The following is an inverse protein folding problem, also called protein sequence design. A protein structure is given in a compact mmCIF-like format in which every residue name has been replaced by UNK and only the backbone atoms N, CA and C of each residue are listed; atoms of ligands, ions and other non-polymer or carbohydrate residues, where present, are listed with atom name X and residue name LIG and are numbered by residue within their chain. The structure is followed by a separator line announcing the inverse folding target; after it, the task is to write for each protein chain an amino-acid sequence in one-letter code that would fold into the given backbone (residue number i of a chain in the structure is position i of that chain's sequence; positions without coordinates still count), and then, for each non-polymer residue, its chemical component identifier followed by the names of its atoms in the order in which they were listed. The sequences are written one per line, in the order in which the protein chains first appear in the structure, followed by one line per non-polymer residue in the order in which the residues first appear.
data_IF_281695532379
#
_entry.id   IF_281695532379
#
_cell.length_a   1.000
_cell.length_b   1.000
_cell.length_c   1.000
_cell.angle_alpha   90.00
_cell.angle_beta   90.00
_cell.angle_gamma   90.00
#
_symmetry.space_group_name_H-M   'P 1'
#
loop_
_entity.id
_entity.type
_entity.pdbx_description
1 polymer ?
#
# COMPACT_ATOMS: atom_id res chain seq x y z
N UNK A 1 -12.61 -9.03 -5.21
CA UNK A 1 -12.69 -8.36 -6.30
C UNK A 1 -10.67 -7.91 -6.07
N UNK A 2 -10.46 -7.22 -5.18
CA UNK A 2 -8.65 -6.93 -6.09
C UNK A 2 -8.24 -8.26 -4.94
N UNK A 3 -8.65 -8.93 -3.53
CA UNK A 3 -8.15 -10.01 -3.14
C UNK A 3 -8.17 -11.06 -4.69
N UNK A 4 -9.39 -11.34 -5.40
CA UNK A 4 -9.40 -12.24 -6.38
C UNK A 4 -8.50 -11.65 -7.72
N UNK A 5 -8.05 -10.17 -7.90
CA UNK A 5 -7.36 -9.23 -8.72
C UNK A 5 -5.90 -9.58 -8.87
N UNK A 6 -5.39 -9.84 -6.84
CA UNK A 6 -4.08 -9.74 -6.75
C UNK A 6 -4.34 -11.80 -6.32
N UNK A 7 -5.17 -12.51 -6.10
CA UNK A 7 -4.61 -13.85 -6.77
C UNK A 7 -5.09 -14.27 -7.60
N UNK A 8 -5.46 -13.58 -8.73
CA UNK A 8 -5.48 -13.87 -10.03
C UNK A 8 -4.05 -13.09 -10.86
N UNK A 9 -3.89 -12.06 -10.50
CA UNK A 9 -2.28 -11.82 -10.72
C UNK A 9 -0.96 -12.73 -10.52
N UNK A 10 -1.31 -13.11 -9.57
CA UNK A 10 -0.28 -13.80 -8.28
C UNK A 10 -0.31 -15.18 -8.52
N UNK A 11 -1.68 -15.56 -8.57
CA UNK A 11 -1.92 -16.85 -8.81
C UNK A 11 -2.12 -17.38 -7.07
N UNK A 12 -2.78 -17.42 -6.19
CA UNK A 12 -3.23 -18.23 -5.13
C UNK A 12 -1.36 -18.00 -4.44
N UNK A 13 -0.37 -17.08 -4.60
CA UNK A 13 0.84 -18.16 -4.17
C UNK A 13 1.42 -16.97 -2.62
N UNK A 14 0.26 -16.33 -2.17
CA UNK A 14 0.73 -15.31 -1.37
C UNK A 14 0.92 -15.14 0.02
N UNK A 15 -0.05 -15.94 0.40
CA UNK A 15 -0.59 -16.48 1.86
C UNK A 15 0.37 -17.97 1.90
N UNK A 16 -0.14 -18.63 0.35
CA UNK A 16 0.75 -20.19 0.48
C UNK A 16 2.25 -20.04 0.41
N UNK A 17 2.93 -18.86 0.09
CA UNK A 17 3.85 -18.25 -0.17
C UNK A 17 4.52 -17.91 1.56
N UNK A 18 4.09 -17.59 2.13
CA UNK A 18 4.35 -16.75 3.47
C UNK A 18 4.47 -18.10 4.18
N UNK A 19 3.28 -19.10 4.30
CA UNK A 19 2.78 -20.22 4.85
C UNK A 19 3.71 -21.22 4.22
N UNK A 20 4.44 -21.44 3.03
CA UNK A 20 5.53 -22.18 3.00
C UNK A 20 7.03 -21.91 3.19
N UNK A 21 7.23 -20.32 3.35
CA UNK A 21 8.77 -20.22 3.53
C UNK A 21 8.70 -20.19 5.25
N UNK A 22 7.45 -20.01 5.91
CA UNK A 22 7.84 -20.04 7.16
C UNK A 22 8.04 -21.40 7.72
N UNK A 23 7.11 -22.44 7.03
CA UNK A 23 7.51 -24.34 7.17
C UNK A 23 9.04 -24.94 6.89
N UNK A 24 9.69 -23.63 5.83
CA UNK A 24 11.04 -24.04 5.33
C UNK A 24 11.66 -23.84 6.33
N UNK A 25 11.67 -22.73 7.23
CA UNK A 25 12.72 -22.01 7.78
C UNK A 25 12.50 -22.71 9.15
N UNK A 26 10.92 -23.12 9.63
CA UNK A 26 11.35 -24.58 11.09
C UNK A 26 11.72 -25.51 10.70
N UNK A 27 11.94 -26.61 9.19
CA UNK A 27 12.24 -27.45 8.72
C UNK A 27 13.99 -27.12 8.74
N UNK A 28 14.38 -25.87 8.59
CA UNK A 28 15.95 -25.38 8.74
C UNK A 28 16.30 -25.34 10.31
N UNK A 29 15.13 -25.37 11.11
CA UNK A 29 15.58 -25.27 12.81
C UNK A 29 15.84 -26.86 13.09
N UNK A 30 14.91 -27.74 12.35
CA UNK A 30 14.67 -29.03 12.73
C UNK A 30 16.14 -29.54 12.53
N UNK A 31 16.90 -29.06 11.04
CA UNK A 31 18.14 -29.77 11.10
C UNK A 31 18.78 -29.04 11.88
N UNK A 32 18.86 -27.92 12.67
CA UNK A 32 19.92 -27.17 13.86
C UNK A 32 19.62 -27.88 14.91
N UNK A 33 18.72 -28.90 15.24
CA UNK A 33 18.46 -29.48 16.35
C UNK A 33 18.54 -30.55 16.28
N UNK A 34 19.05 -31.51 14.84
CA UNK A 34 19.54 -32.45 15.19
C UNK A 34 21.17 -32.49 14.72
N UNK A 35 21.62 -31.38 14.84
CA UNK A 35 22.79 -30.88 14.62
C UNK A 35 23.40 -30.71 16.12
N UNK A 36 22.42 -30.38 16.97
CA UNK A 36 22.44 -29.70 18.43
C UNK A 36 22.64 -31.29 19.10
N UNK A 37 21.68 -32.20 18.98
CA UNK A 37 21.86 -33.25 19.09
C UNK A 37 22.94 -34.49 18.58
N UNK A 38 23.64 -34.36 17.65
CA UNK A 38 24.76 -34.77 17.60
C UNK A 38 25.80 -34.30 18.36
N UNK A 39 25.97 -32.77 18.81
CA UNK A 39 27.22 -32.31 19.79
C UNK A 39 26.98 -33.06 21.28
N UNK A 40 25.36 -32.90 21.74
CA UNK A 40 25.16 -33.67 22.55
C UNK A 40 25.92 -34.88 23.60
N UNK A 41 25.72 -35.65 22.08
CA UNK A 41 26.22 -37.24 21.94
C UNK A 41 27.55 -37.10 21.88
N UNK A 42 28.43 -36.54 21.25
CA UNK A 42 29.72 -35.68 21.65
C UNK A 42 30.24 -35.85 22.63
N UNK A 43 29.19 -34.58 23.14
CA UNK A 43 29.91 -34.20 25.03
C UNK A 43 29.50 -35.21 25.38
N UNK A 44 28.68 -36.00 25.70
CA UNK A 44 28.59 -37.38 26.84
C UNK A 44 29.80 -37.91 26.67
N UNK A 45 30.37 -38.02 25.25
CA UNK A 45 31.47 -38.99 24.96
C UNK A 45 32.57 -38.34 25.73
N UNK A 46 32.75 -37.76 25.46
CA UNK A 46 34.03 -36.51 26.05
C UNK A 46 33.78 -36.66 27.30
N UNK A 47 32.59 -36.20 28.16
CA UNK A 47 32.59 -36.48 29.54
C UNK A 47 33.15 -37.52 30.30
N UNK A 48 32.80 -39.20 29.26
CA UNK A 48 33.42 -40.34 29.55
C UNK A 48 34.38 -40.29 29.44
N UNK A 49 35.06 -39.61 28.04
CA UNK A 49 36.58 -39.92 28.31
C UNK A 49 37.68 -38.69 29.05
N UNK A 50 37.06 -37.68 29.86
CA UNK A 50 37.40 -36.87 31.19
C UNK A 50 37.32 -37.62 32.09
N UNK A 51 36.44 -38.61 32.50
CA UNK A 51 36.42 -39.33 33.40
C UNK A 51 36.88 -41.01 33.16
N UNK A 52 37.58 -41.47 32.02
CA UNK A 52 37.97 -42.37 32.24
C UNK A 52 39.83 -42.45 32.88
N UNK A 53 40.37 -43.39 33.09
CA UNK A 53 41.74 -43.91 33.16
C UNK A 53 42.64 -43.35 32.52
N UNK A 54 43.37 -42.39 32.51
CA UNK A 54 44.16 -41.70 33.32
C UNK A 54 43.27 -40.63 34.62
N UNK A 55 42.47 -40.25 33.85
CA UNK A 55 42.11 -39.34 33.86
C UNK A 55 40.98 -39.14 35.36
N UNK A 56 40.90 -40.47 36.26
CA UNK A 56 40.26 -40.31 37.30
C UNK A 56 41.14 -39.71 38.34
N UNK A 57 42.58 -39.61 37.93
CA UNK A 57 43.43 -39.29 38.65
C UNK A 57 43.16 -37.94 39.04
N UNK A 58 43.17 -36.85 38.24
CA UNK A 58 42.92 -35.77 38.16
C UNK A 58 41.74 -35.35 38.39
N UNK A 59 40.59 -35.94 38.41
CA UNK A 59 39.39 -36.00 38.91
C UNK A 59 39.27 -35.79 39.98
N UNK A 60 40.06 -36.69 41.17
CA UNK A 60 40.03 -36.55 42.56
C UNK A 60 40.69 -35.46 42.91
N UNK A 61 41.39 -35.16 41.96
CA UNK A 61 41.76 -33.47 43.04
C UNK A 61 41.56 -31.69 42.22
N UNK A 62 40.59 -32.01 41.16
CA UNK A 62 39.90 -30.78 40.69
C UNK A 62 38.41 -30.57 40.62
N UNK A 63 37.66 -31.92 40.86
CA UNK A 63 36.14 -31.71 40.64
C UNK A 63 35.44 -30.88 39.58
N UNK A 64 35.71 -31.21 38.57
CA UNK A 64 35.31 -30.48 37.13
C UNK A 64 33.97 -31.17 36.88
N UNK A 65 32.97 -30.88 37.21
CA UNK A 65 31.42 -31.53 36.17
C UNK A 65 31.34 -29.98 34.93
N UNK A 66 31.64 -30.69 33.57
CA UNK A 66 30.58 -30.07 32.93
C UNK A 66 29.91 -30.87 32.19
N UNK A 67 28.57 -29.81 32.77
CA UNK A 67 27.34 -30.04 33.16
C UNK A 67 26.84 -30.05 31.47
N UNK A 68 26.29 -31.38 30.47
CA UNK A 68 26.57 -30.96 29.28
C UNK A 68 25.07 -31.09 29.26
N UNK A 69 24.10 -31.64 30.02
CA UNK A 69 22.80 -31.15 29.88
C UNK A 69 22.00 -29.76 29.96
N UNK A 70 22.88 -28.51 30.63
CA UNK A 70 22.98 -26.95 30.98
C UNK A 70 23.10 -26.77 29.42
N UNK A 71 24.17 -26.78 29.56
CA UNK A 71 24.78 -26.53 27.72
C UNK A 71 23.63 -26.83 26.94
N UNK A 72 23.15 -27.72 26.36
CA UNK A 72 22.29 -28.01 25.19
C UNK A 72 20.81 -27.82 25.57
N UNK A 73 20.27 -27.61 26.88
CA UNK A 73 18.85 -27.07 27.17
C UNK A 73 18.75 -26.13 26.78
N UNK A 74 19.67 -24.86 26.72
CA UNK A 74 19.43 -23.57 26.88
C UNK A 74 19.24 -23.40 25.38
N UNK A 75 20.23 -23.68 24.80
CA UNK A 75 20.05 -23.43 22.99
C UNK A 75 19.16 -23.89 22.29
N UNK A 76 18.69 -25.79 22.57
CA UNK A 76 17.59 -26.35 22.38
C UNK A 76 16.29 -25.37 22.39
N UNK A 77 16.30 -24.51 23.92
CA UNK A 77 14.86 -23.70 24.28
C UNK A 77 14.82 -22.46 22.89
N UNK A 78 16.00 -21.87 22.94
CA UNK A 78 15.79 -21.09 22.14
C UNK A 78 15.37 -21.40 20.74
N UNK A 79 16.10 -22.18 19.87
CA UNK A 79 15.67 -22.81 18.48
C UNK A 79 14.09 -23.29 18.30
N UNK A 80 13.55 -24.36 19.85
CA UNK A 80 12.20 -24.12 19.92
C UNK A 80 11.43 -22.47 19.91
N UNK A 81 11.91 -21.98 20.42
CA UNK A 81 11.33 -20.56 20.41
C UNK A 81 11.09 -19.64 18.93
N UNK A 82 12.64 -19.83 18.00
CA UNK A 82 12.72 -19.71 16.69
C UNK A 82 11.27 -20.31 16.14
N UNK A 83 10.78 -21.14 16.03
CA UNK A 83 9.73 -21.54 15.67
C UNK A 83 8.69 -20.91 15.84
N UNK A 84 8.19 -20.31 17.30
CA UNK A 84 7.21 -19.79 17.48
C UNK A 84 7.45 -17.98 17.12
N UNK A 85 8.52 -17.82 16.49
CA UNK A 85 8.69 -16.25 16.43
C UNK A 85 8.35 -16.29 14.99
N UNK A 86 8.99 -17.29 14.69
CA UNK A 86 8.30 -17.29 12.74
C UNK A 86 7.06 -17.44 12.60
N UNK A 87 6.25 -18.56 13.51
CA UNK A 87 4.76 -18.42 13.71
C UNK A 87 3.73 -16.77 13.75
N UNK A 88 4.90 -16.55 14.80
CA UNK A 88 4.13 -14.75 15.17
C UNK A 88 4.87 -14.16 13.99
N UNK A 89 5.61 -13.85 13.20
CA UNK A 89 5.94 -13.31 11.95
C UNK A 89 5.17 -13.67 10.71
N UNK A 90 5.14 -14.83 10.54
CA UNK A 90 4.06 -14.83 9.48
C UNK A 90 2.73 -14.77 9.78
N UNK A 91 1.65 -14.92 10.91
CA UNK A 91 0.88 -15.16 11.25
C UNK A 91 0.76 -13.22 11.29
N UNK A 92 1.50 -12.29 11.69
CA UNK A 92 1.37 -10.59 11.63
C UNK A 92 1.59 -10.13 10.34
N UNK A 93 2.46 -10.70 9.17
CA UNK A 93 2.30 -10.45 7.72
C UNK A 93 1.06 -10.70 7.29
N UNK A 94 0.61 -12.15 7.35
CA UNK A 94 -0.78 -12.26 7.25
C UNK A 94 -2.18 -11.51 7.57
N UNK A 95 -2.05 -10.62 8.96
CA UNK A 95 -3.18 -10.40 9.70
C UNK A 95 -3.36 -8.86 9.00
N UNK A 96 -1.75 -8.43 8.16
CA UNK A 96 -1.41 -6.95 7.74
C UNK A 96 -1.94 -7.03 6.35
N UNK A 97 -1.70 -8.18 5.23
CA UNK A 97 -1.86 -7.85 4.33
C UNK A 97 -3.74 -8.11 3.89
N UNK A 98 -4.15 -8.61 4.75
CA UNK A 98 -5.62 -9.01 5.13
C UNK A 98 -6.68 -7.61 5.52
N UNK A 99 -5.67 -6.88 6.59
CA UNK A 99 -6.58 -5.57 7.14
C UNK A 99 -6.11 -4.23 5.90
N UNK A 100 -5.18 -4.13 5.69
CA UNK A 100 -4.07 -3.03 4.73
C UNK A 100 -5.04 -3.10 3.14
N UNK A 101 -5.08 -3.92 2.71
CA UNK A 101 -5.36 -4.30 1.60
C UNK A 101 -6.88 -3.31 1.21
N UNK A 102 -8.41 -3.44 2.45
CA UNK A 102 -9.05 -2.87 2.74
C UNK A 102 -8.90 -1.31 1.94
N UNK A 103 -8.48 -0.89 3.28
CA UNK A 103 -7.86 0.51 3.29
C UNK A 103 -6.78 1.38 2.30
N UNK A 104 -6.31 0.58 1.47
CA UNK A 104 -6.07 1.16 0.25
C UNK A 104 -7.03 1.71 -0.52
N UNK A 105 -8.27 1.72 -0.78
CA UNK A 105 -9.44 1.76 -1.79
C UNK A 105 -9.94 2.67 -0.76
N UNK A 106 -10.00 2.80 0.64
CA UNK A 106 -11.63 3.63 1.18
C UNK A 106 -10.81 5.02 1.79
N UNK A 107 -12.13 5.77 1.17
CA UNK A 107 -11.81 6.97 2.02
C UNK A 107 -13.07 7.48 3.11
N UNK A 108 -12.83 6.91 4.57
CA UNK A 108 -13.54 6.82 5.67
C UNK A 108 -14.33 8.30 5.63
N UNK A 109 -13.65 9.78 5.61
CA UNK A 109 -13.70 11.09 5.31
C UNK A 109 -14.74 11.19 4.78
N UNK A 110 -15.10 10.74 3.56
CA UNK A 110 -15.94 11.06 2.97
C UNK A 110 -17.27 9.56 2.72
N UNK A 111 -17.22 8.53 3.73
CA UNK A 111 -17.74 7.30 3.32
C UNK A 111 -17.65 6.17 2.19
N UNK A 112 -16.69 6.49 1.30
CA UNK A 112 -16.33 6.31 0.15
C UNK A 112 -15.77 4.69 0.64
N UNK A 113 -16.43 3.91 -0.81
CA UNK A 113 -15.69 2.28 -0.87
C UNK A 113 -14.61 2.52 -1.58
N UNK A 114 -14.56 3.05 -2.75
CA UNK A 114 -13.22 3.53 -4.06
C UNK A 114 -13.49 5.18 -3.50
N UNK A 115 -12.41 5.52 -2.92
CA UNK A 115 -12.10 6.88 -2.71
C UNK A 115 -12.18 7.42 -4.53
N UNK A 116 -11.55 6.98 -5.13
CA UNK A 116 -11.11 7.51 -6.62
C UNK A 116 -11.99 7.37 -7.33
N UNK A 117 -12.99 6.26 -7.48
CA UNK A 117 -13.92 6.11 -8.22
C UNK A 117 -15.20 6.76 -7.96
N UNK A 118 -15.43 6.52 -6.71
CA UNK A 118 -17.07 6.89 -5.75
C UNK A 118 -16.82 8.43 -6.34
N UNK A 119 -16.08 9.14 -5.75
CA UNK A 119 -15.22 10.85 -5.91
C UNK A 119 -15.77 10.89 -7.32
N UNK A 120 -15.25 10.56 -8.43
CA UNK A 120 -15.36 10.74 -9.62
C UNK A 120 -16.73 10.62 -10.39
N UNK A 121 -17.53 9.52 -9.64
CA UNK A 121 -18.51 9.22 -9.77
C UNK A 121 -19.60 10.17 -9.57
N UNK A 122 -19.42 10.29 -8.67
CA UNK A 122 -20.29 11.46 -7.38
C UNK A 122 -20.09 12.89 -8.44
N UNK A 123 -18.89 13.27 -8.94
CA UNK A 123 -18.92 14.79 -9.74
C UNK A 123 -19.59 14.24 -10.83
N UNK A 124 -19.56 13.20 -11.53
CA UNK A 124 -19.85 13.53 -13.16
C UNK A 124 -21.55 13.21 -12.96
N UNK A 125 -22.16 12.94 -11.80
CA UNK A 125 -23.72 13.26 -11.25
C UNK A 125 -23.84 14.22 -11.25
N UNK A 126 -23.34 15.25 -10.53
CA UNK A 126 -23.90 16.90 -10.70
C UNK A 126 -23.63 17.31 -12.46
N UNK A 127 -22.28 17.00 -13.03
CA UNK A 127 -22.55 17.52 -14.13
C UNK A 127 -23.16 17.06 -15.35
N UNK A 128 -23.80 15.76 -14.97
CA UNK A 128 -24.59 15.27 -16.05
C UNK A 128 -25.60 15.48 -15.60
N UNK A 129 -26.25 15.90 -13.97
CA UNK A 129 -27.76 17.02 -14.12
C UNK A 129 -27.55 18.41 -14.90
N UNK A 130 -26.31 18.94 -14.63
CA UNK A 130 -26.49 20.90 -15.36
C UNK A 130 -25.83 20.36 -16.58
N UNK A 131 -25.83 19.11 -17.62
CA UNK A 131 -25.34 19.22 -18.76
C UNK A 131 -27.13 19.46 -19.38
N UNK A 132 -27.66 18.41 -18.90
CA UNK A 132 -29.00 17.83 -18.98
C UNK A 132 -30.15 19.28 -19.02
N UNK A 133 -29.72 19.92 -17.79
CA UNK A 133 -30.20 21.33 -17.81
C UNK A 133 -30.00 22.58 -18.72
N UNK A 134 -28.50 22.45 -19.19
CA UNK A 134 -28.27 23.20 -20.14
C UNK A 134 -29.18 23.20 -21.37
N UNK A 135 -28.49 21.82 -21.60
CA UNK A 135 -29.81 21.28 -23.03
C UNK A 135 -30.92 22.03 -22.81
N UNK A 136 -31.59 21.59 -21.91
CA UNK A 136 -33.22 22.21 -21.95
C UNK A 136 -33.56 23.74 -22.21
N UNK A 137 -32.49 24.33 -21.26
CA UNK A 137 -32.00 26.12 -21.57
C UNK A 137 -31.94 26.22 -22.62
N UNK A 138 -30.98 25.70 -23.29
CA UNK A 138 -30.54 26.28 -24.78
C UNK A 138 -31.84 25.50 -25.77
N UNK A 139 -32.44 24.35 -26.32
CA UNK A 139 -33.37 24.06 -26.54
C UNK A 139 -35.06 25.26 -26.81
N UNK A 140 -34.86 25.53 -25.25
CA UNK A 140 -36.32 26.28 -25.13
C UNK A 140 -35.64 27.74 -25.57
N UNK A 141 -34.35 28.67 -25.51
CA UNK A 141 -34.13 29.98 -25.84
C UNK A 141 -34.46 29.86 -27.66
N UNK A 142 -33.67 29.04 -28.13
CA UNK A 142 -33.92 28.53 -29.55
C UNK A 142 -35.07 28.77 -29.92
N UNK A 143 -36.55 28.02 -29.07
CA UNK A 143 -37.57 28.56 -29.54
C UNK A 143 -38.17 29.81 -29.15
N UNK A 144 -37.63 30.31 -27.96
CA UNK A 144 -38.03 32.18 -27.75
C UNK A 144 -37.55 32.93 -28.89
N UNK A 145 -36.55 32.65 -29.12
CA UNK A 145 -35.73 33.37 -30.39
C UNK A 145 -36.80 33.42 -31.78
N UNK A 146 -36.93 31.70 -31.99
CA UNK A 146 -38.23 31.53 -33.32
C UNK A 146 -39.27 32.51 -32.92
N UNK A 147 -40.16 32.50 -31.85
CA UNK A 147 -41.22 33.11 -31.52
C UNK A 147 -41.26 35.04 -31.75
N UNK A 148 -39.78 35.36 -31.18
CA UNK A 148 -39.78 36.41 -30.92
C UNK A 148 -39.47 37.10 -32.54
N UNK A 149 -38.87 36.43 -33.14
CA UNK A 149 -38.78 36.29 -34.85
C UNK A 149 -40.18 36.68 -35.70
N UNK A 150 -40.71 35.74 -35.56
CA UNK A 150 -42.13 35.37 -36.51
C UNK A 150 -43.19 36.82 -35.39
N UNK A 151 -43.11 36.99 -34.34
CA UNK A 151 -44.02 38.35 -33.74
C UNK A 151 -43.69 39.62 -34.03
N UNK A 152 -42.18 39.48 -34.02
CA UNK A 152 -41.72 40.87 -35.18
C UNK A 152 -41.94 41.11 -36.62
N UNK A 153 -41.64 39.97 -37.38
CA UNK A 153 -42.42 39.76 -38.61
C UNK A 153 -43.62 40.53 -39.00
N UNK A 154 -44.87 39.35 -37.79
CA UNK A 154 -46.11 39.88 -37.84
C UNK A 154 -46.49 41.30 -37.56
N UNK A 155 -45.98 41.61 -36.90
CA UNK A 155 -46.35 43.37 -36.75
C UNK A 155 -45.70 44.13 -37.36
N UNK A 156 -44.59 44.08 -37.76
CA UNK A 156 -43.80 44.82 -39.19
C UNK A 156 -45.11 44.77 -40.38
N UNK A 157 -45.16 43.39 -40.82
CA UNK A 157 -46.33 43.54 -41.64
C UNK A 157 -47.66 44.38 -41.91
N UNK A 158 -48.40 43.96 -39.85
CA UNK A 158 -49.84 44.69 -39.68
C UNK A 158 -49.28 45.90 -39.54
N UNK A 159 -48.19 46.68 -39.49
CA UNK A 159 -47.58 47.88 -39.30
C UNK A 159 -47.84 48.80 -40.45
N UNK A 160 -47.34 47.79 -42.01
CA UNK A 160 -47.29 48.34 -42.85
C UNK A 160 -48.65 48.39 -43.95
N UNK A 161 -49.34 46.98 -43.34
CA UNK A 161 -50.62 47.00 -44.13
C UNK A 161 -51.64 48.56 -42.74
N UNK A 162 -51.78 48.51 -41.75
CA UNK A 162 -51.80 49.37 -41.46
C UNK A 162 -52.00 50.73 -42.09
N UNK A 163 -50.31 51.44 -42.52
CA UNK A 163 -50.47 52.63 -43.20
C UNK A 163 -50.88 52.24 -44.86
N UNK A 164 -50.63 51.49 -45.18
CA UNK A 164 -50.93 51.31 -46.43
C UNK A 164 -52.91 51.59 -46.57
N UNK A 165 -53.57 51.22 -45.64
CA UNK A 165 -54.97 51.54 -45.43
C UNK A 165 -55.11 52.27 -44.87
N UNK A 166 -54.29 53.48 -44.23
CA UNK A 166 -54.74 54.92 -43.50
C UNK A 166 -55.05 54.03 -42.10
N UNK A 167 -54.76 53.04 -41.71
CA UNK A 167 -55.62 53.06 -40.29
C UNK A 167 -54.74 53.25 -38.99
N UNK A 168 -55.30 53.59 -37.86
CA UNK A 168 -54.64 53.92 -36.38
C UNK A 168 -53.96 52.27 -36.21
N UNK A 169 -52.69 52.44 -35.53
CA UNK A 169 -51.91 51.07 -35.55
C UNK A 169 -52.60 49.99 -34.37
N UNK A 170 -52.78 49.25 -35.10
CA UNK A 170 -52.99 47.91 -33.96
C UNK A 170 -51.78 47.35 -33.44
N UNK A 171 -51.51 47.88 -32.18
CA UNK A 171 -50.39 46.88 -31.08
C UNK A 171 -50.70 45.52 -30.98
N UNK A 172 -50.14 44.79 -32.18
CA UNK A 172 -50.15 43.55 -31.61
C UNK A 172 -49.03 42.86 -30.98
N UNK A 173 -49.47 42.27 -29.68
CA UNK A 173 -49.00 41.32 -28.38
C UNK A 173 -48.05 40.56 -29.27
N UNK A 174 -46.89 40.60 -29.40
CA UNK A 174 -45.43 39.33 -29.40
C UNK A 174 -46.04 38.52 -27.98
N UNK A 175 -46.20 37.31 -28.02
CA UNK A 175 -45.93 36.38 -26.66
C UNK A 175 -44.89 35.38 -26.93
N UNK A 176 -43.93 35.95 -25.67
CA UNK A 176 -42.59 34.79 -25.84
C UNK A 176 -43.33 33.64 -25.03
N UNK A 177 -42.21 32.67 -25.13
CA UNK A 177 -42.63 31.26 -24.02
C UNK A 177 -41.90 31.64 -22.88
N UNK A 178 -42.27 31.28 -21.83
CA UNK A 178 -41.54 31.41 -20.45
C UNK A 178 -40.29 30.73 -20.32
N UNK A 179 -39.60 31.00 -19.72
CA UNK A 179 -37.88 30.66 -19.61
C UNK A 179 -38.11 29.39 -18.65
N UNK A 180 -37.35 28.39 -18.89
CA UNK A 180 -36.89 27.11 -18.09
C UNK A 180 -35.94 27.83 -16.86
N UNK A 181 -36.20 28.00 -15.56
CA UNK A 181 -35.24 27.59 -14.59
C UNK A 181 -34.77 26.63 -14.31
N UNK A 182 -33.62 26.40 -14.31
CA UNK A 182 -33.06 24.85 -13.84
C UNK A 182 -31.77 25.40 -12.90
N UNK A 183 -31.87 24.86 -11.82
CA UNK A 183 -30.74 25.10 -10.77
C UNK A 183 -29.87 24.40 -11.30
N UNK A 184 -28.76 24.94 -11.65
CA UNK A 184 -27.25 24.27 -11.28
C UNK A 184 -26.75 24.40 -9.88
N UNK A 185 -26.15 23.10 -10.13
CA UNK A 185 -25.58 22.89 -8.43
C UNK A 185 -23.99 22.86 -8.83
N UNK A 186 -23.21 23.60 -8.00
CA UNK A 186 -21.94 23.60 -7.92
C UNK A 186 -21.19 22.46 -7.10
N UNK A 187 -20.23 21.47 -8.25
CA UNK A 187 -19.75 19.87 -7.92
C UNK A 187 -19.23 20.31 -6.17
N UNK A 188 -19.03 19.65 -5.40
CA UNK A 188 -18.26 19.50 -4.37
C UNK A 188 -16.93 18.98 -4.41
N UNK A 189 -16.98 17.97 -5.69
CA UNK A 189 -15.94 16.77 -5.80
C UNK A 189 -14.91 17.61 -6.48
N UNK A 190 -13.76 16.69 -6.34
CA UNK A 190 -12.93 17.40 -7.44
C UNK A 190 -12.12 18.45 -7.51
N UNK A 191 -12.37 18.83 -6.48
CA UNK A 191 -11.48 19.94 -5.78
C UNK A 191 -10.07 20.71 -6.37
N UNK A 192 -9.17 19.50 -6.18
CA UNK A 192 -8.19 19.51 -6.84
C UNK A 192 -7.81 18.23 -8.51
N UNK A 193 -8.98 18.51 -9.00
CA UNK A 193 -9.05 18.05 -10.16
C UNK A 193 -8.58 16.24 -10.13
N UNK A 194 -8.41 15.78 -11.13
CA UNK A 194 -7.62 14.85 -11.26
C UNK A 194 -6.46 14.16 -10.69
N UNK A 195 -5.61 15.82 -9.94
CA UNK A 195 -4.70 14.88 -8.41
C UNK A 195 -5.08 14.21 -7.16
N UNK A 196 -6.62 14.01 -7.46
CA UNK A 196 -6.82 13.07 -6.63
C UNK A 196 -6.50 12.01 -6.63
N UNK A 197 -5.82 11.22 -8.06
CA UNK A 197 -5.88 9.53 -7.41
C UNK A 197 -3.96 9.93 -6.95
N UNK A 198 -3.20 11.03 -7.69
CA UNK A 198 -1.77 10.90 -6.83
C UNK A 198 -1.73 11.47 -5.23
N UNK A 199 -2.68 12.34 -5.16
CA UNK A 199 -2.94 12.09 -3.62
C UNK A 199 -3.44 10.67 -2.63
N UNK A 200 -4.30 10.16 -3.06
CA UNK A 200 -5.11 9.06 -2.89
C UNK A 200 -3.88 7.86 -2.56
N UNK A 201 -3.44 7.26 -3.44
CA UNK A 201 -1.93 6.76 -3.57
C UNK A 201 -1.08 6.84 -2.73
N UNK A 202 -0.27 8.47 -2.44
CA UNK A 202 0.36 8.51 -2.12
C UNK A 202 0.11 8.61 -0.29
N UNK A 203 -1.15 8.95 0.23
CA UNK A 203 -1.85 8.60 1.66
C UNK A 203 -1.92 7.18 1.59
N UNK A 204 -2.35 6.29 0.78
CA UNK A 204 -2.76 4.63 1.33
C UNK A 204 -1.22 4.21 0.90
N UNK A 205 -0.51 4.25 0.66
CA UNK A 205 1.59 3.67 0.54
C UNK A 205 2.13 4.12 2.13
N UNK A 206 1.66 5.56 2.44
CA UNK A 206 2.37 6.13 3.74
C UNK A 206 1.28 5.47 4.80
N UNK A 207 0.13 5.42 4.90
CA UNK A 207 -0.47 4.53 5.61
C UNK A 207 -0.10 2.70 6.06
N UNK A 208 -0.34 2.05 4.73
CA UNK A 208 0.42 0.94 4.52
C UNK A 208 1.86 1.20 5.28
N UNK A 209 2.89 1.81 4.86
CA UNK A 209 4.21 1.52 5.24
C UNK A 209 4.34 1.98 7.01
N UNK A 210 3.60 3.03 7.27
CA UNK A 210 2.61 2.94 9.04
C UNK A 210 2.86 1.40 9.47
N UNK A 211 1.79 1.02 8.90
CA UNK A 211 1.00 0.07 10.14
C UNK A 211 1.68 -1.64 9.54
N UNK A 212 3.02 -1.89 8.42
CA UNK A 212 3.65 -2.17 8.29
C UNK A 212 5.35 -2.00 9.44
N UNK A 213 5.35 -0.92 9.17
CA UNK A 213 6.43 -1.00 10.99
C UNK A 213 6.19 -0.87 12.31
N UNK A 214 4.69 -0.38 12.27
CA UNK A 214 4.19 -0.76 13.79
C UNK A 214 3.54 -2.15 13.74
N UNK A 215 2.90 -2.92 12.72
CA UNK A 215 3.38 -4.37 12.89
C UNK A 215 4.19 -5.47 12.76
N UNK A 216 5.30 -5.18 11.99
CA UNK A 216 6.17 -5.91 11.68
C UNK A 216 7.71 -5.84 11.80
N UNK A 217 7.51 -5.00 12.24
CA UNK A 217 9.28 -4.15 12.83
C UNK A 217 9.23 -4.97 14.48
N UNK A 218 8.29 -4.65 15.52
CA UNK A 218 8.65 -5.61 16.71
C UNK A 218 8.96 -6.43 16.53
N UNK A 219 8.23 -7.37 15.76
CA UNK A 219 8.06 -9.03 15.59
C UNK A 219 9.61 -9.15 14.45
N UNK A 220 9.98 -8.98 13.65
CA UNK A 220 11.35 -9.10 13.55
C UNK A 220 12.10 -8.59 14.81
N UNK A 221 12.20 -8.02 15.23
CA UNK A 221 13.52 -7.53 16.11
C UNK A 221 13.28 -8.52 17.11
N UNK A 222 12.30 -9.15 17.89
CA UNK A 222 11.93 -9.89 18.68
C UNK A 222 12.93 -11.27 18.31
N UNK A 223 12.32 -11.52 16.78
CA UNK A 223 13.45 -12.76 16.12
C UNK A 223 14.67 -12.61 15.94
N UNK A 224 15.08 -11.36 15.42
CA UNK A 224 16.69 -11.15 15.66
C UNK A 224 17.33 -10.76 16.98
N UNK A 225 16.37 -10.49 18.20
CA UNK A 225 17.35 -10.62 19.41
C UNK A 225 17.27 -12.07 20.04
N UNK A 226 16.40 -13.13 19.57
CA UNK A 226 16.20 -14.70 19.77
C UNK A 226 17.72 -14.93 18.92
N UNK A 227 17.44 -14.63 17.91
CA UNK A 227 19.05 -15.10 17.19
C UNK A 227 20.11 -14.58 17.68
N UNK A 228 20.22 -13.63 17.87
CA UNK A 228 21.54 -12.96 18.75
C UNK A 228 21.91 -13.90 20.42
N UNK A 229 20.65 -13.85 20.88
CA UNK A 229 20.91 -14.92 22.31
C UNK A 229 21.48 -16.44 22.18
N UNK A 230 20.84 -16.78 20.69
CA UNK A 230 21.07 -18.44 20.60
C UNK A 230 22.99 -18.25 20.24
N UNK A 231 23.02 -17.04 19.05
CA UNK A 231 24.42 -16.67 18.79
C UNK A 231 25.36 -16.86 19.67
N UNK A 232 25.29 -15.94 20.89
CA UNK A 232 25.81 -16.07 22.43
C UNK A 232 25.94 -17.29 22.98
N UNK A 233 24.64 -17.94 23.00
CA UNK A 233 24.63 -19.37 23.65
C UNK A 233 25.77 -20.26 22.87
N UNK A 234 25.49 -20.43 21.87
CA UNK A 234 26.51 -21.27 20.90
C UNK A 234 27.75 -20.59 21.47
N UNK A 235 28.33 -19.80 21.00
CA UNK A 235 29.57 -19.44 21.66
C UNK A 235 30.00 -19.78 22.54
N UNK A 236 29.30 -18.84 23.60
CA UNK A 236 29.95 -19.94 24.61
C UNK A 236 30.17 -20.66 25.22
N UNK A 237 29.16 -21.31 25.15
CA UNK A 237 29.36 -23.50 25.17
C UNK A 237 29.95 -23.66 24.26
N UNK A 238 30.85 -23.49 23.71
CA UNK A 238 31.98 -23.47 22.69
C UNK A 238 33.35 -23.56 22.75
N UNK A 239 33.43 -22.01 23.41
CA UNK A 239 34.08 -21.26 24.65
C UNK A 239 34.33 -22.39 25.62
N UNK A 240 33.55 -22.61 26.22
CA UNK A 240 33.64 -23.31 28.22
C UNK A 240 33.91 -24.77 27.56
N UNK A 241 33.76 -25.38 26.66
CA UNK A 241 33.76 -27.17 26.28
C UNK A 241 35.47 -26.50 25.27
N UNK A 242 36.11 -25.87 25.29
CA UNK A 242 37.29 -25.30 24.53
C UNK A 242 38.60 -24.99 25.86
N UNK A 243 37.89 -24.14 26.67
CA UNK A 243 38.65 -24.07 28.39
C UNK A 243 38.78 -25.40 29.19
N UNK A 244 37.34 -25.91 29.23
CA UNK A 244 38.01 -26.99 30.52
C UNK A 244 38.91 -27.91 29.40
N UNK A 245 38.79 -28.65 27.88
CA UNK A 245 39.51 -29.07 27.18
C UNK A 245 41.13 -28.38 27.48
N UNK A 246 41.31 -27.47 27.22
CA UNK A 246 42.68 -27.10 27.70
C UNK A 246 42.77 -27.17 29.31
N UNK A 247 42.13 -26.63 30.15
CA UNK A 247 42.52 -26.94 31.47
C UNK A 247 43.28 -28.55 32.03
N UNK A 248 42.64 -29.42 31.12
CA UNK A 248 43.24 -31.04 31.19
C UNK A 248 45.04 -31.28 30.76
N UNK A 249 45.33 -30.27 29.26
CA UNK A 249 46.54 -30.36 28.51
C UNK A 249 47.44 -29.30 28.98
N UNK A 250 46.99 -28.46 29.98
CA UNK A 250 47.88 -27.86 30.83
C UNK A 250 48.67 -28.44 31.90
N UNK A 251 48.10 -29.15 32.59
CA UNK A 251 48.45 -30.40 33.93
C UNK A 251 50.22 -31.20 33.83
N UNK A 252 50.80 -30.41 34.15
CA UNK A 252 52.23 -30.68 34.26
C UNK A 252 52.36 -32.48 34.96
N UNK A 253 52.46 -33.83 33.96
CA UNK A 253 52.54 -34.83 34.44
C UNK A 253 53.64 -35.24 35.48
N UNK A 254 53.56 -36.06 36.38
CA UNK A 254 55.32 -36.60 36.38
C UNK A 254 56.13 -37.38 35.27
N UNK A 255 57.20 -37.06 35.27
CA UNK A 255 58.31 -38.09 34.59
C UNK A 255 57.81 -39.49 34.06
N UNK A 256 57.18 -40.27 35.42
CA UNK A 256 56.97 -41.61 35.23
C UNK A 256 55.65 -41.94 34.88
N UNK A 257 55.08 -41.32 34.25
CA UNK A 257 53.48 -41.43 33.86
C UNK A 257 53.59 -41.18 32.52
N UNK A 258 54.58 -40.38 31.69
CA UNK A 258 54.57 -39.47 30.16
C UNK A 258 54.14 -40.83 29.49
N UNK A 259 54.58 -42.45 29.35
CA UNK A 259 54.14 -43.42 28.81
C UNK A 259 52.24 -43.41 28.29
N UNK A 260 51.73 -43.50 29.88
CA UNK A 260 50.42 -43.52 29.53
C UNK A 260 49.62 -42.21 28.88
N UNK A 261 50.48 -41.29 28.92
CA UNK A 261 49.61 -39.79 28.70
C UNK A 261 50.30 -39.23 27.04
N UNK A 262 50.85 -40.07 26.73
CA UNK A 262 51.66 -39.89 25.25
C UNK A 262 50.43 -39.75 23.90
N UNK A 263 49.74 -40.43 24.11
CA UNK A 263 48.97 -40.48 22.67
C UNK A 263 46.93 -39.66 23.35
N UNK A 264 46.68 -39.49 24.69
CA UNK A 264 45.98 -38.70 25.70
C UNK A 264 45.71 -37.18 25.07
N UNK A 265 46.31 -36.42 25.26
CA UNK A 265 46.05 -35.19 24.78
C UNK A 265 45.79 -34.89 23.01
N UNK A 266 46.30 -35.83 22.26
CA UNK A 266 45.81 -35.75 21.16
C UNK A 266 44.12 -36.21 20.66
N UNK A 267 43.57 -37.37 21.95
CA UNK A 267 42.53 -37.48 21.77
C UNK A 267 41.64 -36.51 22.42
N UNK A 268 41.90 -36.12 23.66
CA UNK A 268 41.52 -34.54 24.14
C UNK A 268 40.98 -33.85 23.34
N UNK A 269 42.21 -33.33 22.34
CA UNK A 269 42.18 -32.28 21.32
C UNK A 269 41.21 -32.69 20.01
N UNK A 270 41.30 -34.39 19.83
CA UNK A 270 40.05 -34.55 19.00
C UNK A 270 38.27 -34.94 19.66
N UNK A 271 38.47 -34.80 20.33
CA UNK A 271 37.13 -35.04 21.16
C UNK A 271 36.77 -33.89 21.41
N UNK A 272 37.64 -32.60 21.58
CA UNK A 272 36.96 -31.50 21.76
C UNK A 272 36.60 -31.35 20.49
N UNK A 273 37.37 -31.26 19.50
CA UNK A 273 37.06 -30.45 18.00
C UNK A 273 35.70 -30.84 17.52
N UNK A 274 35.59 -32.35 18.09
CA UNK A 274 34.56 -33.06 17.31
C UNK A 274 32.60 -32.51 17.84
N UNK A 275 33.03 -32.15 19.31
CA UNK A 275 32.13 -31.90 19.98
C UNK A 275 31.94 -30.29 19.70
N UNK A 276 32.78 -29.28 19.37
CA UNK A 276 32.64 -27.94 19.16
C UNK A 276 32.40 -27.82 17.76
N UNK A 277 32.54 -28.82 16.71
CA UNK A 277 32.53 -28.47 15.67
C UNK A 277 31.10 -28.45 14.61
N UNK A 278 29.96 -28.69 14.92
CA UNK A 278 28.70 -28.64 15.22
C UNK A 278 27.80 -27.76 16.30
N UNK A 279 28.41 -27.05 16.56
CA UNK A 279 28.23 -25.67 17.47
C UNK A 279 28.62 -24.61 16.79
N UNK A 280 30.20 -24.62 16.46
CA UNK A 280 30.44 -23.87 15.38
C UNK A 280 29.65 -23.72 13.58
N UNK A 281 28.64 -24.80 13.59
CA UNK A 281 28.52 -25.27 12.62
C UNK A 281 26.76 -24.21 12.25
N UNK A 282 26.27 -24.68 13.64
CA UNK A 282 25.08 -24.02 14.11
C UNK A 282 24.71 -22.59 14.20
N UNK A 283 26.32 -21.98 14.81
CA UNK A 283 26.54 -20.45 15.11
C UNK A 283 26.39 -19.75 13.67
N UNK A 284 27.20 -19.92 12.96
CA UNK A 284 27.39 -19.87 11.44
C UNK A 284 25.83 -19.40 11.05
N UNK A 285 25.34 -20.61 10.79
CA UNK A 285 24.02 -20.75 9.99
C UNK A 285 23.14 -19.57 10.85
N UNK A 286 23.29 -19.13 12.10
CA UNK A 286 22.62 -18.52 13.18
C UNK A 286 22.63 -17.09 12.70
N UNK A 287 24.21 -16.89 12.63
CA UNK A 287 24.56 -15.38 12.34
C UNK A 287 23.96 -15.18 10.69
N UNK A 288 24.63 -16.02 9.87
CA UNK A 288 24.07 -15.81 8.60
C UNK A 288 22.12 -15.31 8.47
N UNK A 289 21.41 -16.17 9.71
CA UNK A 289 20.30 -15.51 9.73
C UNK A 289 19.90 -14.51 10.03
N UNK A 290 20.48 -13.72 11.21
CA UNK A 290 20.16 -12.94 11.88
C UNK A 290 20.75 -11.40 11.15
N UNK A 291 22.16 -11.96 10.48
CA UNK A 291 21.93 -10.59 9.37
C UNK A 291 20.93 -10.74 8.63
N UNK A 292 20.33 -11.17 7.99
CA UNK A 292 19.16 -11.61 6.97
C UNK A 292 17.98 -10.63 7.36
N UNK A 293 17.93 -11.15 8.84
CA UNK A 293 16.43 -10.55 9.63
C UNK A 293 16.83 -9.34 9.86
N UNK A 294 18.10 -8.56 10.19
CA UNK A 294 18.63 -7.22 10.27
C UNK A 294 18.32 -6.52 8.92
N UNK A 295 18.47 -6.72 7.71
CA UNK A 295 18.61 -6.22 6.74
C UNK A 295 16.67 -6.38 6.13
N UNK A 296 16.06 -7.49 6.39
CA UNK A 296 14.83 -7.16 6.56
C UNK A 296 14.08 -6.46 7.21
N UNK A 297 14.76 -5.84 8.56
CA UNK A 297 14.05 -4.59 9.74
C UNK A 297 14.64 -3.65 8.73
N UNK A 298 15.64 -3.39 8.40
CA UNK A 298 16.34 -1.89 7.64
C UNK A 298 15.64 -1.65 6.24
N UNK A 299 14.56 -2.69 6.03
CA UNK A 299 13.89 -2.79 4.57
C UNK A 299 12.53 -2.69 4.55
N UNK A 300 11.78 -3.14 5.58
CA UNK A 300 10.75 -3.08 5.71
C UNK A 300 9.65 -1.97 5.63
N UNK A 301 10.49 -0.44 5.87
CA UNK A 301 9.87 0.42 6.09
C UNK A 301 10.01 1.37 4.71
N UNK A 302 11.10 0.85 3.77
CA UNK A 302 11.05 0.93 2.11
C UNK A 302 10.31 -0.09 1.05
N UNK A 303 9.64 -1.20 2.05
CA UNK A 303 9.23 -2.24 0.71
C UNK A 303 7.69 -1.75 0.12
N UNK A 304 7.28 -0.93 0.84
CA UNK A 304 5.49 -0.63 0.46
C UNK A 304 5.81 0.33 -0.67
N UNK A 305 7.13 1.29 -1.17
CA UNK A 305 6.90 2.41 -1.73
C UNK A 305 7.32 1.40 -3.22
N UNK A 306 8.30 0.55 -3.32
CA UNK A 306 8.35 -0.22 -4.34
C UNK A 306 6.57 -0.91 -4.96
N UNK A 307 6.21 -0.95 -4.34
CA UNK A 307 4.41 -1.52 -4.80
C UNK A 307 3.45 -0.41 -5.30
N UNK A 308 4.22 1.02 -4.91
CA UNK A 308 3.53 2.14 -5.26
C UNK A 308 2.75 2.05 -6.77
N UNK A 309 3.70 1.67 -7.82
CA UNK A 309 2.97 1.42 -9.56
C UNK A 309 2.07 0.64 -9.39
N UNK A 310 1.49 -0.67 -8.52
CA UNK A 310 0.85 -1.68 -8.69
C UNK A 310 -0.18 -1.06 -7.87
N UNK A 311 -0.35 -0.08 -6.10
CA UNK A 311 -1.50 0.20 -5.56
C UNK A 311 -2.04 1.31 -6.27
N UNK A 312 -1.41 1.88 -7.48
CA UNK A 312 -1.29 2.94 -8.40
C UNK A 312 -2.43 2.35 -9.49
N UNK A 313 -2.04 1.62 -10.13
CA UNK A 313 -2.96 1.04 -11.26
C UNK A 313 -4.13 0.59 -10.89
N UNK A 314 -4.23 -0.57 -9.28
CA UNK A 314 -5.26 -1.01 -8.54
C UNK A 314 -6.49 0.13 -8.20
N UNK A 315 -5.43 1.35 -7.56
CA UNK A 315 -6.53 2.04 -7.05
C UNK A 315 -7.40 2.70 -8.28
N UNK A 316 -7.07 2.82 -9.17
CA UNK A 316 -7.90 3.66 -10.65
C UNK A 316 -6.68 3.32 -12.08
N UNK A 317 -7.50 2.46 -12.19
CA UNK A 317 -6.26 2.18 -13.77
C UNK A 317 -6.58 3.60 -14.61
N UNK A 318 -4.88 3.72 -15.37
CA UNK A 318 -4.63 4.78 -15.58
C UNK A 318 -5.29 4.45 -17.51
N UNK A 319 -5.43 3.64 -17.84
CA UNK A 319 -6.61 3.83 -19.03
C UNK A 319 -7.54 4.62 -18.62
N UNK A 320 -8.49 4.20 -17.96
CA UNK A 320 -9.50 5.03 -17.31
C UNK A 320 -9.46 6.23 -17.02
N UNK A 321 -8.36 6.19 -16.82
CA UNK A 321 -8.11 8.20 -16.02
C UNK A 321 -7.73 8.84 -17.32
N UNK A 322 -7.36 8.42 -18.02
CA UNK A 322 -6.30 8.96 -19.48
C UNK A 322 -7.97 9.06 -19.97
N UNK A 323 -9.15 8.37 -20.21
CA UNK A 323 -9.80 8.49 -20.83
C UNK A 323 -10.64 9.91 -20.54
N UNK A 324 -10.67 9.73 -18.57
CA UNK A 324 -11.99 10.99 -18.13
C UNK A 324 -11.21 12.57 -18.49
N UNK A 325 -10.04 12.48 -18.57
CA UNK A 325 -9.11 14.03 -18.79
C UNK A 325 -9.22 14.03 -20.66
N UNK A 326 -9.29 12.97 -21.37
CA UNK A 326 -9.31 13.10 -22.84
C UNK A 326 -10.80 13.99 -22.81
N UNK A 327 -11.72 13.03 -22.46
CA UNK A 327 -13.45 13.40 -22.56
C UNK A 327 -13.59 14.91 -22.22
N UNK A 328 -13.05 15.03 -20.91
CA UNK A 328 -13.21 16.17 -20.27
C UNK A 328 -12.51 17.32 -20.97
N UNK A 329 -11.32 17.18 -21.53
CA UNK A 329 -10.72 18.50 -22.14
C UNK A 329 -11.16 18.58 -22.95
N UNK A 330 -11.62 17.29 -24.33
CA UNK A 330 -12.76 17.80 -25.62
C UNK A 330 -13.79 18.70 -25.11
N UNK A 331 -14.81 18.03 -23.69
CA UNK A 331 -16.21 19.06 -23.29
C UNK A 331 -15.44 20.56 -22.69
N UNK A 332 -14.47 20.71 -22.07
CA UNK A 332 -14.52 22.11 -21.92
C UNK A 332 -14.35 22.94 -23.12
N UNK A 333 -13.45 22.36 -24.44
CA UNK A 333 -12.99 23.19 -25.68
C UNK A 333 -14.62 23.53 -25.90
N UNK A 334 -15.39 22.33 -26.18
CA UNK A 334 -17.03 22.75 -26.63
C UNK A 334 -17.59 23.66 -25.76
N UNK A 335 -17.71 23.63 -24.60
CA UNK A 335 -18.04 24.84 -23.54
C UNK A 335 -17.49 26.07 -23.55
N UNK A 336 -16.08 26.43 -23.80
CA UNK A 336 -15.42 27.36 -24.22
C UNK A 336 -16.03 28.18 -25.54
N UNK A 337 -16.12 27.28 -26.45
CA UNK A 337 -16.88 27.72 -27.70
C UNK A 337 -18.14 28.32 -27.80
N UNK A 338 -18.94 27.34 -27.11
CA UNK A 338 -20.34 28.00 -26.58
C UNK A 338 -20.87 28.95 -25.57
N UNK A 339 -19.07 29.11 -25.17
CA UNK A 339 -19.23 30.08 -23.68
C UNK A 339 -19.02 31.97 -24.88
N UNK A 340 -18.38 31.74 -26.02
CA UNK A 340 -18.07 32.89 -26.82
C UNK A 340 -19.51 33.10 -27.59
N UNK A 341 -19.73 32.03 -28.02
CA UNK A 341 -21.27 31.87 -28.72
C UNK A 341 -22.39 33.00 -28.06
N UNK A 342 -22.78 32.28 -27.05
CA UNK A 342 -23.55 33.22 -25.86
C UNK A 342 -22.65 34.65 -25.47
N UNK A 343 -21.49 34.88 -25.21
CA UNK A 343 -20.92 36.24 -25.03
C UNK A 343 -21.60 37.01 -26.50
N UNK A 344 -21.79 36.39 -27.45
CA UNK A 344 -21.46 37.57 -28.87
C UNK A 344 -23.15 37.77 -28.82
N UNK A 345 -24.19 36.51 -28.21
CA UNK A 345 -25.73 36.80 -28.53
C UNK A 345 -26.09 37.59 -27.21
N UNK A 346 -25.42 37.77 -26.18
CA UNK A 346 -25.95 38.87 -24.96
C UNK A 346 -25.37 40.48 -25.92
N UNK A 347 -23.78 40.39 -26.50
CA UNK A 347 -24.03 41.33 -26.83
C UNK A 347 -24.57 42.16 -28.15
N UNK A 348 -24.81 41.17 -28.99
CA UNK A 348 -25.64 41.60 -30.42
C UNK A 348 -27.26 42.04 -29.49
N UNK A 349 -28.07 41.09 -28.37
CA UNK A 349 -29.32 41.71 -28.05
C UNK A 349 -29.11 42.83 -26.66
N UNK A 350 -27.96 43.44 -26.26
CA UNK A 350 -27.60 44.50 -25.19
C UNK A 350 -28.29 45.79 -25.77
N UNK A 351 -28.00 45.85 -27.14
CA UNK A 351 -28.76 47.95 -26.96
C UNK A 351 -29.95 47.69 -27.55
N UNK A 352 -30.88 46.90 -27.82
CA UNK A 352 -32.07 46.46 -28.29
C UNK A 352 -33.24 46.88 -26.96
N UNK A 353 -34.29 48.03 -27.33
CA UNK A 353 -35.07 48.71 -26.56
C UNK A 353 -36.61 47.51 -26.84
N UNK A 354 -36.83 46.57 -27.87
CA UNK A 354 -37.94 46.08 -27.64
C UNK A 354 -38.32 45.12 -26.63
N UNK A 355 -38.90 44.85 -26.01
CA UNK A 355 -39.33 44.01 -24.73
C UNK A 355 -38.91 42.42 -25.18
N UNK A 356 -39.15 42.37 -26.20
CA UNK A 356 -38.59 40.67 -26.96
C UNK A 356 -37.60 40.64 -26.36
N UNK A 357 -37.12 41.51 -27.10
CA UNK A 357 -35.34 41.45 -27.04
C UNK A 357 -34.61 41.70 -26.07
N UNK A 358 -35.13 42.42 -24.91
CA UNK A 358 -34.82 42.71 -23.64
C UNK A 358 -35.01 41.10 -23.27
N UNK A 359 -36.00 40.35 -23.03
CA UNK A 359 -36.31 39.14 -22.45
C UNK A 359 -35.34 38.50 -22.83
N UNK A 360 -34.78 37.94 -24.38
CA UNK A 360 -33.92 36.68 -24.61
C UNK A 360 -32.52 37.21 -24.31
N UNK A 361 -32.07 38.28 -24.28
CA UNK A 361 -30.84 39.11 -23.77
C UNK A 361 -30.71 38.88 -22.12
N UNK A 362 -32.25 38.92 -21.75
CA UNK A 362 -31.78 37.80 -19.52
C UNK A 362 -31.51 36.63 -19.49
N UNK A 363 -32.35 36.00 -20.65
CA UNK A 363 -31.93 34.81 -20.92
C UNK A 363 -30.99 34.23 -21.31
N UNK A 364 -30.36 34.61 -22.42
CA UNK A 364 -28.69 33.91 -22.84
C UNK A 364 -27.98 34.58 -22.24
N UNK A 365 -28.19 35.16 -20.75
CA UNK A 365 -27.06 35.88 -19.97
C UNK A 365 -27.14 35.03 -18.98
N UNK A 366 -28.33 34.31 -18.52
CA UNK A 366 -28.40 33.00 -17.57
C UNK A 366 -27.66 32.00 -18.30
N UNK A 367 -27.93 31.83 -19.86
CA UNK A 367 -27.59 30.33 -20.08
C UNK A 367 -26.09 30.42 -19.65
N UNK A 368 -25.03 31.68 -20.30
CA UNK A 368 -24.18 32.29 -20.15
C UNK A 368 -23.45 31.79 -18.58
N UNK A 369 -24.24 32.13 -17.65
CA UNK A 369 -23.81 32.09 -16.43
C UNK A 369 -23.54 30.58 -15.99
N UNK A 370 -24.89 30.04 -16.31
CA UNK A 370 -24.15 27.93 -16.65
C UNK A 370 -23.46 27.23 -16.86
N UNK A 371 -23.18 28.10 -18.38
CA UNK A 371 -22.60 27.34 -19.46
C UNK A 371 -20.87 27.70 -18.55
N UNK A 372 -20.75 28.65 -18.00
CA UNK A 372 -19.31 28.85 -17.14
C UNK A 372 -19.10 28.42 -16.26
N UNK A 373 -20.08 28.15 -15.30
CA UNK A 373 -20.60 27.32 -14.32
C UNK A 373 -20.28 25.33 -14.61
N UNK A 374 -21.04 24.80 -15.73
CA UNK A 374 -20.54 23.54 -16.08
C UNK A 374 -18.95 23.51 -16.15
N UNK A 375 -18.55 24.66 -17.34
CA UNK A 375 -17.18 24.81 -17.77
C UNK A 375 -16.59 24.18 -16.73
N UNK A 376 -15.99 25.33 -15.37
CA UNK A 376 -15.51 25.35 -14.36
C UNK A 376 -15.61 24.29 -13.69
N UNK A 377 -16.87 23.08 -13.72
CA UNK A 377 -16.66 21.74 -12.86
C UNK A 377 -16.37 21.10 -14.01
N UNK A 378 -16.78 20.81 -15.35
CA UNK A 378 -15.79 19.74 -16.53
C UNK A 378 -14.35 19.82 -15.97
N UNK A 379 -14.13 20.94 -16.21
CA UNK A 379 -12.02 21.79 -15.86
C UNK A 379 -12.17 20.75 -14.74
N UNK A 380 -12.76 20.29 -13.51
CA UNK A 380 -12.54 19.79 -12.93
C UNK A 380 -12.08 18.42 -13.14
N UNK A 381 -12.64 17.70 -14.30
CA UNK A 381 -12.29 16.39 -14.94
C UNK A 381 -10.81 16.18 -15.29
N UNK A 382 -10.09 17.48 -15.46
CA UNK A 382 -8.74 17.57 -16.40
C UNK A 382 -7.79 17.81 -15.61
N UNK A 383 -6.41 17.22 -16.11
CA UNK A 383 -5.15 17.62 -15.31
C UNK A 383 -5.14 19.23 -14.71
#
# INVERSE_FOLDING_TARGET
MFTDMFESAFGDPLFIGISQAGNILKYLIDGLIALLDTAEEKCRSLNVLLNSPPSELLEYVFQTNISVESITGEIRGYLNGLKHDIDILTGALTNMIRQEISDVFVNPAMGFADAVADEIYSHFVIVGKNEKGLKKQVKTFIRQVQSAGEGIQTSDSGAAQDIKNRKAPTQQKTSVPASVQSQFEESDYLKDRLKLKDRHVNSSVATMAGSINAGLVPVANILFDTLLALELALETSAASIKEAGNLFLGLAVPAKLFGMFSDWDEKIKSAINHVVKPLDEIAETIEGVRKAVGNLISFLPCFVYKFKPYIDNAVFEQVHFNNINLYNTAAVSILEEAELLFQDIVFQLSNQKAKAITALCNASKDILKNIKLLRADVKRGTL
#
